data_IF_833848625374
#
_entry.id   IF_833848625374
#
_cell.length_a   1.000
_cell.length_b   1.000
_cell.length_c   1.000
_cell.angle_alpha   90.00
_cell.angle_beta   90.00
_cell.angle_gamma   90.00
#
_symmetry.space_group_name_H-M   'P 1'
#
loop_
_entity.id
_entity.type
_entity.pdbx_description
1 polymer ?
#
# COMPACT_ATOMS: atom_id res chain seq x y z
N UNK A 1 7.05 -20.86 -2.78
CA UNK A 1 6.40 -19.72 -3.97
C UNK A 1 5.18 -19.64 -3.96
N UNK A 2 4.70 -18.07 -3.34
CA UNK A 2 3.61 -17.46 -3.61
C UNK A 2 3.98 -15.65 -3.40
N UNK A 3 3.85 -15.34 -4.26
CA UNK A 3 4.56 -13.84 -4.57
C UNK A 3 3.05 -13.03 -5.20
N UNK A 4 2.36 -12.83 -3.26
CA UNK A 4 1.22 -12.60 -3.58
C UNK A 4 1.29 -11.07 -2.47
N UNK A 5 0.65 -9.71 -3.10
CA UNK A 5 1.00 -8.29 -3.01
C UNK A 5 1.87 -7.75 -4.08
N UNK A 6 1.43 -6.77 -4.70
CA UNK A 6 1.92 -6.03 -6.16
C UNK A 6 1.35 -7.32 -6.97
N UNK A 7 0.78 -7.42 -8.05
CA UNK A 7 0.65 -7.71 -9.39
C UNK A 7 2.39 -6.94 -10.18
N UNK A 8 3.20 -8.47 -10.14
CA UNK A 8 4.15 -8.24 -11.03
C UNK A 8 5.06 -7.44 -10.74
N UNK A 9 5.79 -7.61 -9.66
CA UNK A 9 7.76 -6.93 -9.66
C UNK A 9 8.14 -8.15 -10.62
N UNK A 10 8.33 -8.22 -11.88
CA UNK A 10 9.19 -8.84 -12.43
C UNK A 10 11.20 -8.95 -11.93
N UNK A 11 11.13 -10.07 -11.06
CA UNK A 11 12.76 -10.73 -11.33
C UNK A 11 12.34 -11.87 -11.47
N UNK A 12 13.38 -12.36 -12.05
CA UNK A 12 12.92 -13.78 -12.52
C UNK A 12 14.28 -14.09 -13.73
N UNK A 13 15.15 -14.36 -13.07
CA UNK A 13 16.21 -14.65 -14.05
C UNK A 13 16.64 -15.98 -14.23
N UNK A 14 17.33 -16.88 -15.17
CA UNK A 14 18.06 -17.79 -15.21
C UNK A 14 17.36 -19.12 -15.24
N UNK A 15 17.73 -20.07 -16.17
CA UNK A 15 17.75 -21.65 -15.80
C UNK A 15 16.60 -22.33 -16.91
N UNK A 16 17.49 -22.79 -18.28
CA UNK A 16 17.06 -24.35 -18.14
C UNK A 16 16.05 -24.69 -19.54
N UNK A 17 17.00 -24.73 -20.90
CA UNK A 17 16.47 -25.68 -22.14
C UNK A 17 16.59 -26.91 -21.94
N UNK A 18 15.08 -27.57 -21.47
CA UNK A 18 14.67 -28.64 -21.34
C UNK A 18 13.48 -29.23 -22.56
N UNK A 19 14.27 -29.85 -24.17
CA UNK A 19 13.08 -29.88 -24.77
C UNK A 19 12.93 -31.71 -24.52
N UNK A 20 12.03 -31.85 -24.71
CA UNK A 20 11.66 -33.48 -25.51
C UNK A 20 10.70 -34.70 -24.50
N UNK A 21 9.67 -34.92 -25.33
CA UNK A 21 8.70 -36.04 -25.10
C UNK A 21 7.70 -36.17 -24.59
N UNK A 22 6.37 -36.08 -25.44
CA UNK A 22 6.00 -37.13 -26.04
C UNK A 22 5.58 -38.20 -25.47
N UNK A 23 4.25 -38.54 -25.92
CA UNK A 23 3.02 -39.61 -25.88
C UNK A 23 2.28 -39.02 -24.28
N UNK A 24 0.70 -39.04 -24.74
CA UNK A 24 -0.23 -40.21 -25.52
C UNK A 24 -1.47 -39.85 -25.39
N UNK A 25 -2.16 -39.82 -26.24
CA UNK A 25 -3.50 -39.78 -26.44
C UNK A 25 -4.60 -40.91 -25.84
N UNK A 26 -5.81 -40.28 -24.66
CA UNK A 26 -6.68 -40.79 -24.65
C UNK A 26 -8.09 -39.75 -24.45
N UNK A 27 -8.67 -40.08 -25.39
CA UNK A 27 -10.38 -39.65 -25.75
C UNK A 27 -10.53 -41.15 -25.33
N UNK A 28 -12.16 -42.27 -25.10
CA UNK A 28 -13.36 -40.57 -25.52
C UNK A 28 -14.45 -40.49 -24.37
N UNK A 29 -15.40 -39.25 -24.34
CA UNK A 29 -16.77 -39.66 -24.50
C UNK A 29 -17.13 -38.88 -24.90
N UNK A 30 -18.15 -38.63 -26.10
CA UNK A 30 -19.09 -37.64 -26.56
C UNK A 30 -20.38 -37.43 -25.66
N UNK A 31 -20.53 -36.52 -25.03
CA UNK A 31 -22.30 -36.34 -24.82
C UNK A 31 -23.12 -35.10 -25.76
N UNK A 32 -23.44 -34.98 -26.85
CA UNK A 32 -24.16 -33.87 -27.55
C UNK A 32 -25.20 -34.00 -26.39
N UNK A 33 -26.33 -32.58 -25.99
CA UNK A 33 -27.16 -32.07 -25.60
C UNK A 33 -27.37 -30.65 -26.34
N UNK A 34 -28.10 -30.30 -26.87
CA UNK A 34 -28.80 -29.33 -27.24
C UNK A 34 -28.70 -27.65 -26.72
N UNK A 35 -28.65 -27.10 -28.12
CA UNK A 35 -28.83 -25.53 -27.88
C UNK A 35 -30.05 -25.21 -28.69
N UNK A 36 -31.19 -24.71 -29.06
CA UNK A 36 -31.24 -23.04 -28.46
C UNK A 36 -32.57 -23.26 -27.60
N UNK A 37 -32.52 -21.72 -26.98
CA UNK A 37 -33.37 -20.91 -26.84
C UNK A 37 -33.34 -19.06 -26.54
N UNK A 38 -33.80 -19.03 -27.43
CA UNK A 38 -33.75 -17.37 -27.83
C UNK A 38 -34.70 -17.37 -27.02
N UNK A 39 -34.73 -15.78 -26.00
CA UNK A 39 -35.93 -14.84 -25.94
C UNK A 39 -35.39 -14.05 -25.78
N UNK A 40 -36.00 -12.59 -26.55
CA UNK A 40 -35.67 -11.35 -27.07
C UNK A 40 -35.50 -10.39 -25.78
N UNK A 41 -35.15 -9.29 -25.91
CA UNK A 41 -34.73 -8.15 -24.69
C UNK A 41 -36.00 -7.42 -24.65
N UNK A 42 -36.58 -7.51 -23.38
CA UNK A 42 -37.53 -6.43 -22.71
C UNK A 42 -36.64 -4.91 -22.83
N UNK A 43 -36.94 -3.67 -23.54
CA UNK A 43 -37.08 -2.56 -23.36
C UNK A 43 -36.91 -1.98 -22.36
N UNK A 44 -36.47 -1.53 -21.76
CA UNK A 44 -37.07 0.01 -20.52
C UNK A 44 -36.04 0.91 -21.01
N UNK A 45 -36.90 2.43 -21.79
CA UNK A 45 -36.32 3.22 -22.10
C UNK A 45 -36.61 4.04 -20.71
N UNK A 46 -35.64 4.73 -20.05
CA UNK A 46 -35.82 5.57 -18.80
C UNK A 46 -34.89 6.37 -19.13
N UNK A 47 -35.48 7.88 -20.06
CA UNK A 47 -35.60 8.98 -20.21
C UNK A 47 -35.11 10.08 -18.72
N UNK A 48 -33.91 9.94 -18.23
CA UNK A 48 -33.76 11.45 -17.31
C UNK A 48 -33.04 12.17 -18.20
N UNK A 49 -34.10 13.40 -18.65
CA UNK A 49 -33.99 14.88 -19.14
C UNK A 49 -33.66 15.45 -17.65
N UNK A 50 -32.55 15.92 -17.23
CA UNK A 50 -32.02 16.96 -16.25
C UNK A 50 -31.68 18.09 -16.81
N UNK A 51 -32.41 18.93 -17.50
CA UNK A 51 -32.43 20.33 -17.84
C UNK A 51 -32.19 21.17 -16.46
N UNK A 52 -31.05 21.74 -16.52
CA UNK A 52 -30.89 23.30 -15.38
C UNK A 52 -30.81 24.14 -16.29
N UNK A 53 -31.32 25.04 -16.87
CA UNK A 53 -31.41 26.50 -16.97
C UNK A 53 -31.78 27.63 -16.29
N UNK A 54 -30.38 28.25 -15.60
CA UNK A 54 -30.34 29.19 -14.88
C UNK A 54 -29.14 29.90 -14.78
N UNK A 55 -28.39 30.32 -16.60
CA UNK A 55 -28.85 32.02 -15.84
C UNK A 55 -27.41 32.63 -15.63
N UNK A 56 -26.80 33.70 -16.29
CA UNK A 56 -25.43 34.49 -15.85
C UNK A 56 -25.90 35.28 -14.96
N UNK A 57 -24.61 35.31 -14.09
CA UNK A 57 -24.20 36.27 -13.02
C UNK A 57 -22.96 36.80 -13.24
N UNK A 58 -22.81 38.33 -14.38
CA UNK A 58 -21.91 38.96 -14.34
C UNK A 58 -21.27 39.41 -13.21
N UNK A 59 -19.86 38.82 -12.35
CA UNK A 59 -18.90 39.41 -11.33
C UNK A 59 -18.10 39.89 -11.94
N UNK A 60 -17.97 40.78 -11.96
CA UNK A 60 -16.60 41.75 -12.74
C UNK A 60 -16.16 42.23 -11.11
N UNK A 61 -14.93 41.51 -10.62
CA UNK A 61 -14.10 41.79 -9.84
C UNK A 61 -12.33 42.57 -9.98
N UNK A 62 -12.75 43.78 -10.42
CA UNK A 62 -10.63 44.17 -11.01
C UNK A 62 -10.11 44.42 -9.17
N UNK A 63 -9.64 43.30 -8.87
CA UNK A 63 -8.66 43.84 -7.70
C UNK A 63 -7.13 43.52 -8.02
N UNK A 64 -6.85 44.61 -8.90
CA UNK A 64 -5.27 45.34 -8.35
C UNK A 64 -4.26 44.20 -7.71
N UNK A 65 -3.27 43.92 -8.83
CA UNK A 65 -1.92 43.48 -8.83
C UNK A 65 -1.26 44.48 -7.92
N UNK A 66 -1.01 43.92 -6.84
CA UNK A 66 -0.08 43.91 -6.19
C UNK A 66 1.23 42.71 -6.00
N UNK A 67 2.22 43.46 -6.64
CA UNK A 67 3.40 42.23 -6.81
C UNK A 67 4.55 42.10 -5.47
N UNK A 68 4.91 40.89 -5.48
CA UNK A 68 6.49 40.29 -5.08
C UNK A 68 5.89 39.54 -4.33
N UNK A 69 7.44 38.27 -3.56
CA UNK A 69 7.91 37.19 -5.90
C UNK A 69 7.41 35.94 -5.69
N UNK A 70 8.15 35.45 -6.07
CA UNK A 70 8.54 34.44 -6.38
C UNK A 70 8.79 33.35 -5.66
N UNK A 71 8.03 32.03 -5.29
CA UNK A 71 8.08 30.77 -4.87
C UNK A 71 6.84 30.16 -5.52
N UNK A 72 7.63 28.78 -6.20
CA UNK A 72 7.16 27.51 -6.68
C UNK A 72 5.38 27.80 -7.31
N UNK A 73 4.96 27.87 -7.88
CA UNK A 73 3.37 27.57 -8.00
C UNK A 73 3.29 25.91 -7.47
N UNK A 74 2.53 26.18 -6.20
CA UNK A 74 2.03 24.24 -6.07
C UNK A 74 1.19 24.29 -6.86
N UNK A 75 1.18 23.22 -7.52
CA UNK A 75 -0.10 22.49 -8.56
C UNK A 75 -1.37 21.89 -7.58
N UNK A 76 -1.98 22.92 -8.10
CA UNK A 76 -3.57 22.47 -7.88
C UNK A 76 -3.83 21.42 -7.34
N UNK A 77 -4.78 21.78 -5.93
CA UNK A 77 -5.77 20.90 -5.67
C UNK A 77 -7.05 20.87 -5.83
N UNK A 78 -7.28 21.42 -7.22
CA UNK A 78 -8.44 20.96 -7.67
C UNK A 78 -8.86 20.46 -9.14
N UNK A 79 -7.53 19.74 -9.39
CA UNK A 79 -7.33 18.10 -10.08
C UNK A 79 -7.76 17.13 -9.57
N UNK A 80 -7.72 16.46 -7.79
CA UNK A 80 -7.82 15.98 -6.72
C UNK A 80 -9.49 15.35 -7.09
N UNK A 81 -10.60 14.96 -8.08
CA UNK A 81 -10.65 13.71 -8.71
C UNK A 81 -9.28 13.39 -9.25
N UNK A 82 -8.36 12.94 -8.57
CA UNK A 82 -7.10 12.77 -9.14
C UNK A 82 -6.41 11.54 -9.33
N UNK A 83 -5.12 11.57 -9.57
CA UNK A 83 -3.77 10.10 -9.40
C UNK A 83 -4.29 9.66 -8.10
N UNK A 84 -4.38 9.89 -7.40
CA UNK A 84 -4.78 9.87 -5.95
C UNK A 84 -5.87 8.72 -5.38
N UNK A 85 -7.15 9.45 -6.44
CA UNK A 85 -8.68 8.96 -6.35
C UNK A 85 -8.73 7.84 -6.61
N UNK A 86 -7.73 7.38 -8.11
CA UNK A 86 -7.85 6.56 -9.07
C UNK A 86 -6.75 5.09 -8.10
N UNK A 87 -6.22 5.47 -7.21
CA UNK A 87 -5.22 4.90 -6.73
C UNK A 87 -6.15 4.27 -5.44
N UNK A 88 -6.85 5.16 -4.79
CA UNK A 88 -7.48 4.81 -3.59
C UNK A 88 -8.96 3.80 -4.28
N UNK A 89 -9.38 4.36 -5.05
CA UNK A 89 -10.81 3.47 -5.91
C UNK A 89 -10.30 2.10 -6.03
N UNK A 90 -8.86 1.56 -6.65
CA UNK A 90 -8.21 0.83 -6.98
C UNK A 90 -7.94 -0.58 -5.78
N UNK A 91 -7.14 0.08 -4.53
CA UNK A 91 -7.18 -0.69 -3.51
C UNK A 91 -8.58 -1.57 -2.45
N UNK A 92 -9.80 -0.04 -2.86
CA UNK A 92 -11.14 -0.22 -2.37
C UNK A 92 -12.02 -1.68 -3.10
N UNK A 93 -11.66 -1.37 -4.53
CA UNK A 93 -12.27 -2.25 -5.04
C UNK A 93 -11.58 -4.08 -4.98
N UNK A 94 -10.00 -3.77 -4.93
CA UNK A 94 -9.43 -5.39 -4.14
C UNK A 94 -9.65 -5.45 -3.13
N UNK A 95 -10.10 -4.51 -1.57
CA UNK A 95 -10.46 -5.31 -0.57
C UNK A 95 -12.11 -5.55 -0.56
N UNK A 96 -13.01 -5.04 -1.53
CA UNK A 96 -14.43 -5.19 -1.96
C UNK A 96 -14.26 -6.69 -2.86
N UNK A 97 -13.12 -7.51 -2.90
CA UNK A 97 -13.05 -8.22 -3.95
C UNK A 97 -13.59 -8.43 -5.43
N UNK A 98 -14.04 -7.06 -5.48
CA UNK A 98 -14.44 -6.55 -6.68
C UNK A 98 -12.96 -6.65 -7.59
N UNK A 99 -12.64 -7.46 -7.78
CA UNK A 99 -11.42 -7.86 -9.32
C UNK A 99 -11.80 -6.95 -10.06
N UNK A 100 -13.30 -7.21 -10.53
CA UNK A 100 -13.33 -6.86 -12.01
C UNK A 100 -13.14 -5.33 -12.21
N UNK A 101 -13.79 -4.26 -11.13
CA UNK A 101 -13.51 -3.06 -10.98
C UNK A 101 -12.05 -2.88 -10.78
N UNK A 102 -11.20 -3.35 -9.85
CA UNK A 102 -9.67 -3.43 -10.12
C UNK A 102 -9.02 -3.38 -11.21
N UNK A 103 -9.59 -4.46 -11.89
CA UNK A 103 -8.98 -4.84 -13.46
C UNK A 103 -9.67 -3.98 -14.70
N UNK A 104 -10.00 -2.99 -14.27
CA UNK A 104 -10.18 -1.78 -15.28
C UNK A 104 -9.67 -0.66 -14.73
N UNK A 105 -9.69 -0.28 -13.26
CA UNK A 105 -9.12 0.82 -12.92
C UNK A 105 -7.39 0.64 -12.99
N UNK A 106 -6.87 -0.47 -13.05
CA UNK A 106 -5.28 -0.90 -12.91
C UNK A 106 -5.06 -2.32 -13.70
N UNK A 107 -5.08 -3.34 -13.43
CA UNK A 107 -5.03 -4.82 -13.30
C UNK A 107 -4.78 -5.20 -14.70
N UNK A 108 -5.43 -4.43 -15.57
CA UNK A 108 -4.99 -5.05 -16.88
C UNK A 108 -4.11 -4.06 -17.82
N UNK A 109 -3.14 -3.35 -17.01
CA UNK A 109 -1.83 -2.78 -17.22
C UNK A 109 -0.60 -3.33 -16.16
N UNK A 110 -1.22 -3.93 -15.03
CA UNK A 110 0.40 -4.13 -13.95
C UNK A 110 0.28 -5.46 -13.93
N UNK A 111 -0.77 -6.67 -14.39
CA UNK A 111 -0.37 -8.00 -14.75
C UNK A 111 -0.99 -8.51 -16.07
N UNK A 112 -0.38 -9.78 -16.24
CA UNK A 112 -0.34 -10.24 -17.65
C UNK A 112 -1.81 -10.50 -17.66
N UNK A 113 -2.87 -11.06 -17.49
CA UNK A 113 -4.20 -11.83 -17.37
C UNK A 113 -5.05 -11.35 -16.20
N UNK A 114 -6.10 -11.76 -16.07
CA UNK A 114 -7.32 -11.12 -15.48
C UNK A 114 -6.93 -12.53 -14.75
N UNK A 115 -6.97 -13.72 -14.77
CA UNK A 115 -6.53 -14.45 -13.62
C UNK A 115 -5.57 -14.64 -12.86
N UNK A 116 -4.40 -14.68 -13.16
CA UNK A 116 -3.13 -14.38 -12.58
C UNK A 116 -2.88 -13.58 -11.57
N UNK A 117 -4.15 -12.40 -12.04
CA UNK A 117 -4.66 -10.83 -11.10
C UNK A 117 -5.34 -12.06 -9.91
N UNK A 118 -6.14 -12.20 -10.05
CA UNK A 118 -7.72 -12.88 -9.49
C UNK A 118 -6.64 -13.66 -8.33
N UNK A 119 -5.64 -14.84 -8.91
CA UNK A 119 -4.80 -15.98 -7.86
C UNK A 119 -3.97 -15.00 -7.11
N UNK A 120 -3.38 -14.17 -7.86
CA UNK A 120 -1.86 -13.37 -6.70
C UNK A 120 -2.59 -12.57 -5.49
N UNK A 121 -4.03 -12.37 -5.81
CA UNK A 121 -4.42 -11.79 -4.85
C UNK A 121 -5.52 -12.01 -3.67
N UNK A 122 -5.58 -13.86 -3.83
CA UNK A 122 -6.15 -14.66 -3.01
C UNK A 122 -5.84 -14.94 -1.86
N UNK A 123 -4.33 -14.89 -1.29
CA UNK A 123 -3.95 -14.14 0.38
C UNK A 123 -3.57 -13.64 1.07
N UNK A 124 -4.69 -12.52 0.28
CA UNK A 124 -4.60 -11.33 0.68
C UNK A 124 -5.89 -10.80 1.46
N UNK A 125 -6.42 -10.77 2.85
CA UNK A 125 -7.02 -10.51 3.33
C UNK A 125 -7.88 -8.81 3.55
N UNK A 126 -6.85 -8.53 3.47
CA UNK A 126 -7.06 -6.58 3.24
C UNK A 126 -5.43 -6.03 2.74
N UNK A 127 -5.47 -4.88 2.00
CA UNK A 127 -5.09 -3.77 1.52
C UNK A 127 -5.45 -2.39 2.64
N UNK A 128 -4.56 -2.16 3.24
CA UNK A 128 -4.31 -0.59 3.58
C UNK A 128 -3.16 0.52 2.88
N UNK A 129 -3.52 1.17 2.50
CA UNK A 129 -2.80 2.35 1.34
C UNK A 129 -2.87 3.32 2.17
N UNK A 130 -1.75 4.10 2.37
CA UNK A 130 -1.40 5.32 2.45
C UNK A 130 -0.30 6.15 1.14
N UNK A 131 -1.62 7.65 1.18
CA UNK A 131 -0.47 8.51 0.09
C UNK A 131 0.77 9.29 0.91
N UNK A 132 1.86 8.84 0.43
CA UNK A 132 2.78 9.60 0.84
C UNK A 132 3.02 10.82 -0.22
N UNK A 133 2.59 11.11 -1.35
CA UNK A 133 2.59 12.02 -2.05
C UNK A 133 2.45 11.88 -3.34
N UNK A 134 1.72 13.31 -4.34
CA UNK A 134 1.30 13.49 -5.57
C UNK A 134 2.30 13.90 -6.24
N UNK A 135 2.59 14.08 -7.43
CA UNK A 135 3.45 14.39 -8.22
C UNK A 135 2.85 14.29 -9.74
N UNK A 136 2.17 15.62 -9.96
CA UNK A 136 1.33 15.39 -11.61
C UNK A 136 0.55 14.05 -11.99
N UNK A 137 0.53 13.45 -12.81
CA UNK A 137 -0.10 11.95 -12.55
C UNK A 137 0.69 10.78 -11.51
N UNK A 138 1.52 10.59 -10.92
CA UNK A 138 2.36 10.06 -10.85
C UNK A 138 1.98 10.43 -8.37
N UNK A 139 1.88 9.32 -8.02
CA UNK A 139 1.33 8.72 -6.82
C UNK A 139 2.27 7.81 -6.08
N UNK A 140 2.79 8.57 -4.79
CA UNK A 140 3.76 7.35 -4.01
C UNK A 140 2.77 6.91 -3.21
N UNK A 141 2.64 5.57 -2.90
CA UNK A 141 2.07 5.32 -1.74
C UNK A 141 2.75 4.17 -1.08
N UNK A 142 2.14 4.26 0.50
CA UNK A 142 2.72 2.74 1.18
C UNK A 142 1.67 1.92 0.97
N UNK A 143 1.69 0.55 0.96
CA UNK A 143 0.84 -0.64 1.17
C UNK A 143 1.08 -1.32 2.18
N UNK A 144 0.09 -1.73 3.08
CA UNK A 144 0.03 -2.71 3.71
C UNK A 144 -0.71 -3.92 3.43
N UNK A 145 -0.41 -4.59 3.18
CA UNK A 145 -1.38 -6.07 2.98
C UNK A 145 -0.94 -7.21 4.18
N UNK A 146 -2.27 -6.87 4.83
CA UNK A 146 -2.63 -8.34 5.35
C UNK A 146 -2.70 -9.44 4.85
N UNK A 147 -2.32 -10.45 4.81
CA UNK A 147 -2.21 -11.67 4.41
C UNK A 147 -3.14 -12.83 5.44
N UNK A 148 -4.00 -13.45 4.88
CA UNK A 148 -4.91 -14.50 5.03
C UNK A 148 -4.75 -15.29 6.43
N UNK A 149 -2.63 -15.69 6.84
CA UNK A 149 -2.02 -15.93 7.84
C UNK A 149 -2.10 -15.07 8.67
N UNK A 150 -2.46 -13.91 9.02
CA UNK A 150 -2.24 -12.80 9.50
C UNK A 150 -1.16 -12.38 9.59
N UNK A 151 -0.12 -12.42 8.59
CA UNK A 151 1.03 -12.09 8.28
C UNK A 151 0.78 -10.33 7.69
N UNK A 152 1.56 -9.77 8.07
CA UNK A 152 1.72 -8.37 7.44
C UNK A 152 2.89 -7.98 6.57
N UNK A 153 2.29 -7.45 5.22
CA UNK A 153 3.37 -7.22 4.39
C UNK A 153 3.17 -5.89 4.16
N UNK A 154 4.55 -4.84 4.07
CA UNK A 154 4.25 -3.31 4.06
C UNK A 154 5.14 -3.40 2.53
N UNK A 155 4.89 -2.53 1.41
CA UNK A 155 5.27 -2.13 0.28
C UNK A 155 5.16 -0.64 -0.07
N UNK A 156 6.21 0.16 -0.79
CA UNK A 156 6.46 1.20 -1.33
C UNK A 156 6.23 1.30 -2.65
N UNK A 157 5.55 2.52 -2.99
CA UNK A 157 5.92 2.36 -4.86
C UNK A 157 5.24 3.91 -5.55
N UNK A 158 5.40 3.52 -6.60
CA UNK A 158 4.08 4.56 -7.34
C UNK A 158 3.97 4.12 -8.21
N UNK A 159 2.44 4.62 -8.49
CA UNK A 159 1.73 4.49 -9.51
C UNK A 159 1.22 5.45 -10.12
N UNK A 160 1.64 5.50 -11.68
CA UNK A 160 0.56 6.32 -12.85
C UNK A 160 0.05 6.31 -13.32
N UNK A 161 -0.71 7.66 -13.16
CA UNK A 161 -2.12 7.55 -13.59
C UNK A 161 -2.60 8.28 -14.52
N UNK A 162 -3.42 7.98 -16.13
CA UNK A 162 -3.91 8.75 -16.86
C UNK A 162 -4.87 8.25 -17.03
N UNK A 163 -5.89 9.44 -17.53
CA UNK A 163 -7.12 9.38 -17.63
C UNK A 163 -8.15 8.47 -16.44
N UNK A 164 -7.92 8.36 -15.12
CA UNK A 164 -8.74 7.65 -14.29
C UNK A 164 -8.32 6.10 -14.00
N UNK A 165 -7.06 6.12 -14.84
CA UNK A 165 -6.41 4.24 -15.17
C UNK A 165 -5.25 4.50 -14.72
N UNK A 166 -5.04 3.66 -13.72
CA UNK A 166 -3.62 3.36 -13.16
C UNK A 166 -2.85 2.24 -14.68
N UNK A 167 -1.76 3.07 -15.42
CA UNK A 167 -0.83 2.39 -16.62
C UNK A 167 0.47 2.06 -16.21
N UNK A 168 1.03 2.30 -15.05
CA UNK A 168 2.11 1.64 -14.76
C UNK A 168 1.91 1.67 -13.31
N UNK A 169 3.02 0.59 -12.88
CA UNK A 169 3.80 0.47 -10.86
C UNK A 169 4.64 0.21 -10.66
N UNK A 170 5.28 1.00 -9.86
CA UNK A 170 6.74 0.58 -9.51
C UNK A 170 6.62 0.50 -7.56
N UNK A 171 6.10 -0.64 -7.55
CA UNK A 171 5.84 -1.25 -6.33
C UNK A 171 7.05 -2.35 -5.64
N UNK A 172 7.53 -1.86 -4.58
CA UNK A 172 8.26 -3.06 -3.85
C UNK A 172 8.06 -3.48 -2.35
N UNK A 173 8.19 -4.49 -2.21
CA UNK A 173 7.90 -4.94 -0.92
C UNK A 173 9.50 -4.37 -0.04
N UNK A 174 9.03 -3.41 0.78
CA UNK A 174 9.86 -3.70 1.73
C UNK A 174 10.02 -4.55 3.09
N UNK A 175 11.20 -5.23 2.31
CA UNK A 175 11.42 -6.46 3.49
C UNK A 175 11.36 -5.67 5.02
N UNK A 176 10.30 -6.33 5.72
CA UNK A 176 10.33 -5.91 7.10
C UNK A 176 11.17 -5.47 8.05
N UNK A 177 11.86 -4.03 7.87
CA UNK A 177 10.60 -4.19 9.22
C UNK A 177 10.98 -5.38 10.33
N UNK A 178 11.99 -5.71 10.83
CA UNK A 178 12.77 -6.28 12.17
C UNK A 178 11.61 -5.20 12.64
N UNK A 179 10.95 -5.45 13.08
CA UNK A 179 9.91 -4.38 14.58
C UNK A 179 10.43 -3.52 14.85
N UNK A 180 10.06 -2.25 14.13
CA UNK A 180 10.45 -0.48 14.29
C UNK A 180 10.50 -0.25 16.43
N UNK A 181 9.91 -1.73 17.18
CA UNK A 181 10.00 -1.70 18.71
C UNK A 181 11.31 -2.20 18.64
N UNK A 182 12.35 -2.51 18.19
CA UNK A 182 13.84 -2.47 19.07
C UNK A 182 14.60 -1.85 18.16
N UNK A 183 14.18 -0.13 18.00
CA UNK A 183 15.45 0.68 18.11
C UNK A 183 15.49 1.20 19.69
N UNK A 184 15.84 0.25 20.42
CA UNK A 184 16.20 0.43 21.41
C UNK A 184 18.07 0.62 20.99
N UNK A 185 18.37 1.76 22.04
CA UNK A 185 19.98 1.92 21.55
C UNK A 185 20.93 0.54 21.78
N UNK A 186 21.08 0.00 20.71
CA UNK A 186 21.80 -1.18 21.24
C UNK A 186 23.05 -1.14 21.07
N UNK A 187 23.87 -0.83 22.41
CA UNK A 187 25.24 -0.16 22.38
C UNK A 187 25.95 -0.40 23.59
N UNK A 188 25.12 -0.44 24.68
CA UNK A 188 25.75 -0.07 25.80
C UNK A 188 24.64 -1.17 26.72
N UNK A 189 25.55 -2.03 27.66
CA UNK A 189 25.37 -3.23 28.26
C UNK A 189 25.76 -3.16 29.92
N UNK A 190 25.40 -2.44 30.80
CA UNK A 190 25.82 -2.69 31.92
C UNK A 190 25.27 -3.92 32.56
N UNK A 191 26.43 -4.48 33.45
CA UNK A 191 26.14 -5.63 34.24
C UNK A 191 25.49 -5.80 35.14
N UNK A 192 25.51 -4.31 36.05
CA UNK A 192 25.14 -3.89 37.36
C UNK A 192 25.86 -2.06 37.43
N UNK A 193 25.21 -1.68 38.61
CA UNK A 193 25.11 -0.32 38.53
C UNK A 193 26.26 0.70 38.87
N UNK A 194 27.22 -0.36 39.23
CA UNK A 194 28.91 -0.21 39.01
C UNK A 194 29.37 0.51 38.19
N UNK A 195 28.91 -0.74 37.19
CA UNK A 195 29.31 -0.23 35.44
C UNK A 195 28.71 0.91 35.14
N UNK A 196 27.67 1.15 35.36
CA UNK A 196 27.16 2.03 34.66
C UNK A 196 27.34 3.63 35.45
N UNK A 197 27.79 3.47 36.91
CA UNK A 197 28.23 4.81 37.02
C UNK A 197 29.89 4.79 36.97
N UNK A 198 31.09 3.97 37.11
CA UNK A 198 32.04 4.33 36.36
C UNK A 198 32.24 4.47 35.34
N UNK A 199 31.11 4.18 33.97
CA UNK A 199 30.98 4.83 32.71
C UNK A 199 30.50 6.27 32.80
N UNK A 200 30.00 6.90 34.44
CA UNK A 200 29.49 7.65 34.36
C UNK A 200 27.54 8.24 33.45
N UNK A 201 27.61 7.20 33.01
CA UNK A 201 25.82 7.17 32.82
C UNK A 201 24.71 6.90 33.69
N UNK A 202 25.02 6.96 34.77
CA UNK A 202 23.83 6.77 36.17
C UNK A 202 23.69 8.01 36.60
N UNK A 203 22.34 8.59 36.93
CA UNK A 203 21.11 7.78 36.92
C UNK A 203 20.96 7.15 35.79
N UNK A 204 20.19 6.00 35.43
CA UNK A 204 19.80 6.14 34.18
C UNK A 204 18.24 5.91 34.19
N UNK A 205 17.25 6.45 32.81
CA UNK A 205 16.06 6.24 33.18
C UNK A 205 15.43 5.52 31.61
N UNK A 206 13.86 4.92 31.73
CA UNK A 206 13.71 3.89 30.11
C UNK A 206 13.94 5.18 29.54
N UNK A 207 14.61 4.18 28.42
CA UNK A 207 15.01 4.63 26.81
C UNK A 207 16.57 5.21 27.11
N UNK A 208 16.95 5.76 28.40
CA UNK A 208 18.93 5.83 28.06
C UNK A 208 19.64 4.49 27.58
N UNK A 209 20.53 4.98 26.68
CA UNK A 209 21.38 3.91 26.40
C UNK A 209 22.30 2.81 27.48
N UNK A 210 21.70 1.88 27.61
CA UNK A 210 21.93 0.75 28.82
C UNK A 210 21.37 0.87 30.04
N UNK A 211 20.04 1.61 29.93
CA UNK A 211 19.05 1.13 30.95
C UNK A 211 18.70 -0.24 30.67
N UNK A 212 18.40 -0.74 31.78
CA UNK A 212 17.45 -2.26 31.67
C UNK A 212 16.91 -2.47 33.09
N UNK A 213 15.71 -3.33 32.84
CA UNK A 213 15.17 -3.52 34.10
C UNK A 213 15.72 -3.95 35.24
N UNK A 214 16.72 -4.52 34.56
CA UNK A 214 17.88 -5.75 35.86
C UNK A 214 18.87 -4.74 36.80
N UNK A 215 18.81 -3.55 36.28
CA UNK A 215 19.46 -1.90 36.80
C UNK A 215 18.33 -1.54 37.61
N UNK A 216 17.32 -1.67 37.65
CA UNK A 216 16.24 -0.72 38.52
C UNK A 216 16.04 -1.93 39.57
N UNK A 217 16.14 -1.66 40.99
CA UNK A 217 16.13 -2.85 41.95
C UNK A 217 14.86 -2.76 42.12
N UNK A 218 14.39 -1.62 41.69
CA UNK A 218 12.82 -1.32 43.13
C UNK A 218 11.73 -0.62 41.71
N UNK A 219 12.24 -0.81 40.48
CA UNK A 219 10.73 -0.71 39.82
C UNK A 219 10.70 0.64 39.29
N UNK A 220 11.08 2.00 39.79
CA UNK A 220 10.08 3.05 39.81
C UNK A 220 10.29 3.85 38.70
N UNK A 221 11.59 3.14 38.06
CA UNK A 221 11.80 3.71 36.52
C UNK A 221 12.99 4.91 36.89
N UNK A 222 13.82 4.73 37.54
CA UNK A 222 15.66 5.60 37.92
C UNK A 222 16.22 3.85 38.27
N UNK A 223 16.80 3.22 37.44
CA UNK A 223 18.20 2.71 37.04
C UNK A 223 18.94 3.22 37.83
N UNK A 224 19.95 2.76 38.58
CA UNK A 224 21.11 2.90 39.88
C UNK A 224 21.38 4.22 40.38
N UNK A 225 20.48 4.34 40.73
CA UNK A 225 20.37 5.60 41.69
C UNK A 225 21.12 5.73 42.81
N UNK A 226 21.95 7.38 43.69
CA UNK A 226 22.25 6.99 44.49
C UNK A 226 21.67 7.05 45.77
N UNK A 227 22.03 5.86 46.47
CA UNK A 227 21.12 5.44 47.51
C UNK A 227 21.50 7.07 48.72
N UNK A 228 20.58 7.25 48.73
CA UNK A 228 19.69 8.51 50.08
C UNK A 228 18.89 7.66 51.00
N UNK A 229 19.33 6.85 52.20
CA UNK A 229 18.75 6.01 52.99
C UNK A 229 17.33 6.88 53.47
N UNK A 230 16.17 7.06 52.82
CA UNK A 230 14.86 7.61 53.34
C UNK A 230 15.06 7.77 54.64
N UNK A 231 14.83 8.56 55.12
CA UNK A 231 14.73 9.39 56.52
C UNK A 231 13.80 8.87 57.71
#
# INVERSE_FOLDING_TARGET
>A
MVVGAVGILGAGACGGSGSGGAGESVAPASTSVAAPSSSAPAEVTATVTSTVTASPETRTDTETRTKAPETSPSPSTSAALGAEATVVAYFDAVNDRDYRAAWELGGKNLAGDYQAFVDGLADTERDTVRILGVQGDTVRAELEALQTDGSLKLFEGTYTVRSGVITSADVREVAGAEDPSSDEPGGVYYENCDAAREAGAAPLHPGDPGYGDHLDSDGDGIACEPYVPRP
#
